data_IF_733049956942
#
_entry.id   IF_733049956942
#
_cell.length_a   1.000
_cell.length_b   1.000
_cell.length_c   1.000
_cell.angle_alpha   90.00
_cell.angle_beta   90.00
_cell.angle_gamma   90.00
#
_symmetry.space_group_name_H-M   'P 1'
#
loop_
_entity.id
_entity.type
_entity.pdbx_description
1 polymer ?
#
# COMPACT_ATOMS: atom_id res chain seq x y z
N UNK A 1 16.43 14.59 0.80
CA UNK A 1 15.57 13.66 0.09
C UNK A 1 13.83 14.35 0.11
N UNK A 2 13.48 14.49 -0.75
CA UNK A 2 11.70 14.75 -0.84
C UNK A 2 11.18 13.60 -0.34
N UNK A 3 10.11 14.44 0.86
CA UNK A 3 9.36 13.58 2.06
C UNK A 3 8.50 13.23 0.94
N UNK A 4 8.44 12.40 -0.05
CA UNK A 4 7.07 11.40 -0.60
C UNK A 4 6.04 11.06 0.37
N UNK A 5 5.58 11.68 1.41
CA UNK A 5 4.43 11.08 2.14
C UNK A 5 3.35 10.57 1.19
N UNK A 6 2.44 9.66 1.47
CA UNK A 6 1.63 9.25 0.59
C UNK A 6 0.04 10.22 1.11
N UNK A 7 -0.20 11.05 0.04
CA UNK A 7 -1.81 11.83 0.90
C UNK A 7 -2.52 10.49 1.37
N UNK A 8 -3.29 10.23 2.54
CA UNK A 8 -4.63 9.76 2.62
C UNK A 8 -5.42 9.87 1.80
N UNK A 9 -5.47 11.01 1.52
CA UNK A 9 -6.74 10.91 0.14
C UNK A 9 -6.64 9.94 -1.32
N UNK A 10 -5.35 10.20 -1.44
CA UNK A 10 -5.06 9.03 -2.75
C UNK A 10 -5.27 7.75 -2.15
N UNK A 11 -5.13 7.18 -1.12
CA UNK A 11 -5.60 5.83 -0.75
C UNK A 11 -7.07 5.20 -0.43
N UNK A 12 -7.55 6.58 0.15
CA UNK A 12 -9.26 6.18 -0.21
C UNK A 12 -9.28 6.49 -1.30
N UNK A 13 -8.70 6.62 -2.63
CA UNK A 13 -9.17 6.96 -3.69
C UNK A 13 -9.05 5.37 -4.70
N UNK A 14 -8.05 5.26 -3.95
CA UNK A 14 -7.49 3.85 -4.38
C UNK A 14 -8.04 2.81 -4.11
N UNK A 15 -8.30 2.35 -2.47
CA UNK A 15 -8.91 1.62 -1.49
C UNK A 15 -9.56 0.60 -2.26
N UNK A 16 -11.26 1.54 -3.25
CA UNK A 16 -11.75 0.98 -3.46
C UNK A 16 -11.38 -0.50 -5.55
N UNK A 17 -10.13 -0.35 -5.48
CA UNK A 17 -9.63 -1.10 -6.19
C UNK A 17 -8.92 -2.23 -5.71
N UNK A 18 -8.79 -2.38 -4.67
CA UNK A 18 -7.49 -2.67 -3.97
C UNK A 18 -8.34 -4.39 -3.59
N UNK A 19 -7.66 -5.70 -3.34
CA UNK A 19 -8.11 -6.40 -3.34
C UNK A 19 -8.53 -6.27 -1.86
N UNK A 20 -9.76 -7.38 -1.41
CA UNK A 20 -9.89 -7.27 0.21
C UNK A 20 -8.87 -7.43 0.99
N UNK A 21 -8.42 -7.12 1.99
CA UNK A 21 -7.44 -7.78 3.21
C UNK A 21 -8.00 -8.57 3.15
N UNK A 22 -6.44 -9.92 3.38
CA UNK A 22 -6.99 -10.95 3.65
C UNK A 22 -6.86 -11.40 5.38
N UNK A 23 -7.34 -12.07 6.45
CA UNK A 23 -6.92 -11.93 7.67
C UNK A 23 -5.99 -12.77 7.62
N UNK A 24 -5.16 -13.02 8.73
CA UNK A 24 -4.21 -14.15 8.73
C UNK A 24 -5.13 -15.03 9.21
N UNK A 25 -4.60 -16.73 8.35
CA UNK A 25 -5.23 -17.45 8.37
C UNK A 25 -5.08 -18.48 9.53
N UNK A 26 -6.28 -19.54 9.85
CA UNK A 26 -6.27 -20.33 11.54
C UNK A 26 -5.01 -21.09 11.82
N UNK A 27 -4.13 -21.34 10.82
CA UNK A 27 -2.86 -22.02 10.78
C UNK A 27 -1.39 -21.12 10.92
N UNK A 28 -1.88 -19.52 11.37
CA UNK A 28 -1.01 -18.71 11.15
C UNK A 28 0.00 -18.81 10.17
N UNK A 29 0.76 -17.93 9.66
CA UNK A 29 1.76 -17.39 8.43
C UNK A 29 1.97 -16.29 8.24
N UNK A 30 3.20 -16.06 7.68
CA UNK A 30 3.41 -14.44 7.47
C UNK A 30 2.26 -13.46 6.30
N UNK A 31 1.43 -12.93 7.77
CA UNK A 31 0.89 -11.75 6.90
C UNK A 31 0.80 -11.27 5.58
N UNK A 32 -0.11 -11.05 4.43
CA UNK A 32 0.25 -10.59 3.59
C UNK A 32 0.24 -9.28 4.06
N UNK A 33 1.21 -7.95 3.01
CA UNK A 33 1.63 -6.69 3.26
C UNK A 33 0.22 -5.88 3.02
N UNK A 34 0.24 -4.83 3.97
CA UNK A 34 -1.32 -4.58 4.14
C UNK A 34 -1.27 -3.38 3.03
N UNK A 35 -2.77 -3.53 2.38
CA UNK A 35 -2.87 -2.47 1.30
C UNK A 35 -1.90 -1.14 1.19
N UNK A 36 -2.25 -0.46 2.16
CA UNK A 36 -1.72 0.48 2.67
C UNK A 36 0.01 0.69 2.20
N UNK A 37 0.60 -0.04 2.97
CA UNK A 37 2.05 -0.45 2.82
C UNK A 37 2.48 -0.38 1.30
N UNK A 38 1.85 -1.58 0.35
CA UNK A 38 1.65 -1.57 -1.27
C UNK A 38 1.84 -0.27 -1.43
N UNK A 39 0.46 0.42 -1.49
CA UNK A 39 0.31 1.56 -1.91
C UNK A 39 1.24 2.61 -1.93
N UNK A 40 1.68 2.64 -0.56
CA UNK A 40 2.80 3.71 -0.39
C UNK A 40 3.98 3.57 -1.02
N UNK A 41 4.45 1.94 -1.44
CA UNK A 41 5.51 1.77 -1.98
C UNK A 41 5.48 2.51 -3.61
N UNK A 42 4.37 2.26 -3.83
CA UNK A 42 4.10 2.51 -5.42
C UNK A 42 3.94 3.88 -5.35
N UNK A 43 3.53 5.01 -4.43
CA UNK A 43 3.73 6.17 -4.75
C UNK A 43 5.25 6.87 -4.29
N UNK A 44 5.60 6.18 -3.57
CA UNK A 44 7.40 6.48 -3.55
C UNK A 44 7.84 6.29 -5.42
N UNK A 45 7.47 4.95 -6.01
CA UNK A 45 8.46 4.76 -6.88
C UNK A 45 7.81 5.93 -7.86
N UNK A 46 6.55 6.20 -7.47
CA UNK A 46 5.65 7.18 -8.49
C UNK A 46 6.50 8.44 -8.72
N UNK A 47 6.80 9.01 -7.61
CA UNK A 47 7.15 10.49 -6.99
C UNK A 47 8.51 10.61 -6.74
N UNK A 48 9.31 9.63 -6.84
CA UNK A 48 10.85 9.74 -7.06
C UNK A 48 11.16 8.96 -8.29
N UNK A 49 10.70 8.43 -9.40
CA UNK A 49 10.48 8.19 -11.10
C UNK A 49 11.61 7.31 -10.70
N UNK A 50 11.46 6.20 -9.50
CA UNK A 50 12.54 4.77 -9.75
C UNK A 50 11.91 4.11 -10.96
N UNK A 51 12.46 3.83 -11.87
CA UNK A 51 11.85 2.77 -12.89
C UNK A 51 12.68 1.73 -13.20
#
# INVERSE_FOLDING_TARGET
MATATMPDAFFELVSHHLPPEQPVGPKGGCPRVRNRVAVRVIWFMLATGCR
#
